data_IF_984288939851
#
_entry.id   IF_984288939851
#
_cell.length_a   1.000
_cell.length_b   1.000
_cell.length_c   1.000
_cell.angle_alpha   90.00
_cell.angle_beta   90.00
_cell.angle_gamma   90.00
#
_symmetry.space_group_name_H-M   'P 1'
#
loop_
_entity.id
_entity.type
_entity.pdbx_description
1 polymer ?
#
# COMPACT_ATOMS: atom_id res chain seq x y z
N UNK A 1 1.89 31.10 -5.25
CA UNK A 1 1.91 29.49 -6.06
C UNK A 1 0.81 29.06 -6.90
N UNK A 2 0.28 29.37 -8.30
CA UNK A 2 -0.18 28.53 -8.44
C UNK A 2 -0.77 27.39 -8.16
N UNK A 3 -1.55 26.68 -7.44
CA UNK A 3 -2.36 25.54 -7.47
C UNK A 3 -2.64 24.66 -8.27
N UNK A 4 -1.53 24.01 -8.67
CA UNK A 4 -1.02 23.11 -9.91
C UNK A 4 -2.44 22.33 -9.60
N UNK A 5 -3.62 22.36 -10.45
CA UNK A 5 -4.38 21.03 -10.15
C UNK A 5 -3.77 19.39 -10.28
N UNK A 6 -3.85 18.57 -9.31
CA UNK A 6 -3.50 17.48 -9.12
C UNK A 6 -4.30 15.91 -10.01
N UNK A 7 -5.86 16.78 -10.31
CA UNK A 7 -6.86 16.03 -10.32
C UNK A 7 -7.38 15.76 -11.71
N UNK A 8 -7.49 14.74 -12.44
CA UNK A 8 -7.95 14.59 -13.99
C UNK A 8 -9.60 14.03 -13.58
N UNK A 9 -10.43 14.47 -13.77
CA UNK A 9 -11.51 13.88 -14.22
C UNK A 9 -11.70 12.78 -15.45
N UNK A 10 -11.74 11.63 -15.16
CA UNK A 10 -12.04 10.57 -15.97
C UNK A 10 -13.75 10.77 -16.19
N UNK A 11 -14.15 9.12 -17.27
CA UNK A 11 -15.61 8.73 -17.50
C UNK A 11 -15.85 8.77 -15.98
N UNK A 12 -17.34 8.51 -15.82
CA UNK A 12 -18.45 7.77 -15.12
C UNK A 12 -17.68 8.56 -13.89
N UNK A 13 -17.61 9.88 -13.50
CA UNK A 13 -17.19 10.17 -12.19
C UNK A 13 -15.98 10.10 -11.62
N UNK A 14 -14.55 8.66 -12.26
CA UNK A 14 -13.49 8.29 -11.88
C UNK A 14 -12.78 9.71 -11.63
N UNK A 15 -11.66 9.71 -10.78
CA UNK A 15 -10.79 10.68 -10.62
C UNK A 15 -9.26 10.03 -10.78
N UNK A 16 -8.41 10.61 -11.42
CA UNK A 16 -7.17 10.03 -11.72
C UNK A 16 -5.84 11.02 -11.22
N UNK A 17 -4.84 10.65 -10.74
CA UNK A 17 -3.79 11.49 -10.31
C UNK A 17 -2.89 12.43 -11.45
N UNK A 18 -2.75 13.20 -11.81
CA UNK A 18 -2.02 14.33 -12.39
C UNK A 18 -1.39 15.31 -12.12
N UNK A 19 0.18 15.11 -13.07
CA UNK A 19 0.53 16.60 -12.41
C UNK A 19 1.28 16.35 -11.09
N UNK A 20 1.78 15.34 -10.49
CA UNK A 20 2.72 14.46 -9.37
C UNK A 20 3.71 14.60 -9.89
N UNK A 21 4.50 14.36 -8.91
CA UNK A 21 6.47 14.08 -8.93
C UNK A 21 6.74 13.03 -9.85
N UNK A 22 5.91 11.94 -9.84
CA UNK A 22 6.12 10.77 -10.19
C UNK A 22 5.33 11.37 -11.93
N UNK A 23 4.53 11.78 -12.75
CA UNK A 23 3.92 12.42 -13.97
C UNK A 23 3.18 10.47 -14.52
N UNK A 24 2.72 9.85 -13.39
CA UNK A 24 2.11 8.32 -14.26
C UNK A 24 1.62 8.64 -15.01
N UNK A 25 0.86 9.51 -15.34
CA UNK A 25 0.33 9.39 -16.34
C UNK A 25 0.83 9.24 -17.60
N UNK A 26 1.65 10.38 -17.61
CA UNK A 26 3.36 10.64 -19.29
C UNK A 26 4.08 9.56 -19.32
N UNK A 27 4.40 9.13 -18.30
CA UNK A 27 5.51 7.82 -18.26
C UNK A 27 4.90 6.43 -18.57
N UNK A 28 3.37 6.21 -18.33
CA UNK A 28 2.55 5.37 -18.82
C UNK A 28 2.43 5.47 -20.80
N UNK A 29 2.14 6.78 -20.74
CA UNK A 29 1.72 7.24 -22.17
C UNK A 29 2.55 7.36 -23.18
N UNK A 30 4.01 7.55 -22.33
CA UNK A 30 5.03 8.15 -23.79
C UNK A 30 6.61 7.00 -22.92
N UNK A 31 6.38 6.39 -22.39
CA UNK A 31 7.16 5.15 -21.91
C UNK A 31 8.88 6.36 -21.32
N UNK A 32 8.20 6.61 -20.75
CA UNK A 32 9.47 7.35 -19.97
C UNK A 32 10.35 6.87 -19.04
N UNK A 33 11.25 6.06 -18.79
CA UNK A 33 11.42 5.60 -17.56
C UNK A 33 12.39 6.61 -16.51
N UNK A 34 12.19 6.45 -15.57
CA UNK A 34 12.43 7.49 -14.58
C UNK A 34 13.68 6.58 -13.87
N UNK A 35 14.01 5.36 -13.91
CA UNK A 35 14.03 4.64 -12.69
C UNK A 35 15.98 4.93 -13.10
N UNK A 36 16.27 5.00 -12.01
CA UNK A 36 17.77 5.05 -11.64
C UNK A 36 18.82 4.26 -11.07
N UNK A 37 19.79 3.90 -11.65
CA UNK A 37 21.01 2.54 -11.22
C UNK A 37 20.89 2.64 -9.78
N UNK A 38 20.89 3.78 -9.05
CA UNK A 38 21.24 4.27 -7.83
C UNK A 38 19.62 3.29 -6.98
N UNK A 39 19.24 3.79 -7.16
CA UNK A 39 17.62 2.87 -6.95
C UNK A 39 17.46 1.32 -6.59
N UNK A 40 17.97 0.95 -7.96
CA UNK A 40 18.27 -0.67 -8.04
C UNK A 40 19.58 -1.08 -7.02
N UNK A 41 20.84 -0.09 -6.73
CA UNK A 41 21.62 -0.88 -6.16
C UNK A 41 21.23 -1.22 -4.84
N UNK A 42 20.09 -0.34 -4.43
CA UNK A 42 19.77 -0.37 -2.72
C UNK A 42 19.69 -1.96 -2.59
N UNK A 43 19.23 -2.56 -3.04
CA UNK A 43 18.46 -3.69 -2.89
C UNK A 43 19.53 -4.53 -2.53
N UNK A 44 19.89 -5.16 -1.60
CA UNK A 44 21.08 -6.80 -1.51
C UNK A 44 20.84 -7.49 -0.75
N UNK A 45 19.92 -7.27 0.13
CA UNK A 45 18.72 -8.59 1.12
C UNK A 45 19.09 -10.21 -0.16
N UNK A 46 19.36 -11.12 0.34
CA UNK A 46 18.59 -12.08 -0.35
C UNK A 46 17.73 -13.15 -0.32
N UNK A 47 17.08 -12.70 0.54
CA UNK A 47 15.53 -13.40 1.10
C UNK A 47 14.63 -11.83 0.94
N UNK A 48 14.88 -11.05 -0.29
CA UNK A 48 14.05 -9.67 -0.45
C UNK A 48 12.96 -10.85 -1.58
N UNK A 49 12.06 -9.72 -1.44
CA UNK A 49 11.00 -9.83 -2.61
C UNK A 49 9.76 -8.60 -2.57
N UNK A 50 9.93 -7.87 -3.93
CA UNK A 50 9.12 -6.99 -4.25
C UNK A 50 7.62 -7.19 -4.39
N UNK A 51 6.47 -6.45 -4.03
CA UNK A 51 5.34 -6.84 -4.26
C UNK A 51 5.03 -5.00 -5.27
N UNK A 52 5.03 -5.07 -6.47
CA UNK A 52 4.54 -3.62 -7.02
C UNK A 52 3.01 -3.61 -7.52
N UNK A 53 2.49 -2.56 -6.92
CA UNK A 53 0.87 -2.11 -6.49
C UNK A 53 0.91 -1.20 -8.15
N UNK A 54 -0.31 -1.78 -8.97
CA UNK A 54 -0.46 -0.82 -10.28
C UNK A 54 -1.04 0.57 -9.82
N UNK A 55 -0.45 1.49 -10.50
CA UNK A 55 -1.23 2.76 -10.88
C UNK A 55 -3.15 2.63 -10.71
N UNK A 56 -3.64 3.39 -10.27
CA UNK A 56 -5.24 3.03 -11.06
C UNK A 56 -5.13 3.52 -12.73
N UNK A 57 -4.76 4.30 -12.98
CA UNK A 57 -4.61 4.31 -14.61
C UNK A 57 -4.63 3.72 -15.42
N UNK A 58 -3.79 2.46 -14.84
CA UNK A 58 -3.39 0.81 -15.24
C UNK A 58 -4.48 0.25 -15.26
N UNK A 59 -5.30 0.07 -14.44
CA UNK A 59 -6.27 -0.85 -13.67
C UNK A 59 -7.67 -0.45 -14.61
N UNK A 60 -7.57 1.25 -14.63
CA UNK A 60 -8.92 1.89 -14.86
C UNK A 60 -9.00 2.58 -16.49
N UNK A 61 -7.87 2.13 -17.07
CA UNK A 61 -7.49 3.17 -17.91
C UNK A 61 -8.88 3.69 -18.97
N UNK A 62 -9.82 2.33 -18.92
CA UNK A 62 -11.06 2.33 -20.02
C UNK A 62 -11.60 3.52 -19.52
N UNK A 63 -11.85 4.06 -18.49
CA UNK A 63 -12.26 5.63 -17.56
C UNK A 63 -11.58 6.77 -17.60
N UNK A 64 -10.06 6.57 -18.34
CA UNK A 64 -9.20 7.97 -18.59
C UNK A 64 -10.45 8.55 -19.82
N UNK A 65 -9.84 10.53 -20.02
CA UNK A 65 -10.48 10.76 -20.94
C UNK A 65 -9.64 9.56 -22.25
N UNK A 66 -10.38 10.55 -23.80
CA UNK A 66 -10.18 9.63 -24.93
C UNK A 66 -8.32 9.94 -25.30
N UNK A 67 -7.81 10.88 -24.99
CA UNK A 67 -6.69 11.80 -25.26
C UNK A 67 -5.52 10.80 -24.58
N UNK A 68 -5.75 10.00 -23.36
CA UNK A 68 -4.81 9.29 -22.94
C UNK A 68 -4.68 8.08 -22.94
N UNK A 69 -3.81 7.59 -23.83
CA UNK A 69 -3.74 6.12 -24.24
C UNK A 69 -2.26 5.12 -23.39
N UNK A 70 -3.17 4.89 -22.48
CA UNK A 70 -1.75 4.00 -21.40
C UNK A 70 -0.91 2.68 -21.91
N UNK A 71 0.46 2.53 -22.47
CA UNK A 71 0.59 1.52 -22.87
C UNK A 71 1.80 1.10 -22.48
N UNK A 72 2.49 1.41 -21.71
CA UNK A 72 3.57 1.56 -20.90
C UNK A 72 4.00 1.42 -19.73
N UNK A 73 4.54 0.63 -18.65
CA UNK A 73 5.32 0.36 -17.73
C UNK A 73 6.73 -0.09 -17.37
N UNK A 74 7.29 1.41 -18.10
CA UNK A 74 8.84 1.37 -18.44
C UNK A 74 9.56 1.13 -16.61
N UNK A 75 9.25 1.66 -15.98
CA UNK A 75 9.50 1.48 -14.59
C UNK A 75 9.49 -0.05 -13.83
N UNK A 76 8.30 -0.31 -13.96
CA UNK A 76 8.29 -1.95 -14.17
C UNK A 76 9.10 -2.78 -14.74
N UNK A 77 8.95 -2.63 -15.78
CA UNK A 77 9.75 -3.53 -16.34
C UNK A 77 11.83 -3.65 -16.61
N UNK A 78 11.74 -2.54 -16.31
CA UNK A 78 13.22 -2.09 -14.97
C UNK A 78 13.55 -2.74 -13.97
N UNK A 79 12.22 -2.81 -13.21
CA UNK A 79 12.65 -3.80 -11.79
C UNK A 79 12.09 -5.47 -11.94
N UNK A 80 11.43 -5.69 -12.83
CA UNK A 80 11.23 -7.00 -13.37
C UNK A 80 12.43 -7.85 -13.91
N UNK A 81 13.34 -6.72 -14.69
CA UNK A 81 14.42 -7.63 -15.40
C UNK A 81 15.93 -7.47 -14.31
N UNK A 82 15.40 -6.56 -12.97
CA UNK A 82 16.36 -7.15 -12.21
C UNK A 82 16.16 -8.06 -11.37
N UNK A 83 14.59 -8.06 -10.62
CA UNK A 83 14.27 -9.11 -9.57
C UNK A 83 13.97 -10.61 -10.05
N UNK A 84 13.12 -10.61 -11.50
CA UNK A 84 12.94 -11.76 -12.17
C UNK A 84 11.93 -12.40 -11.59
N UNK A 85 12.57 -13.57 -10.15
CA UNK A 85 11.25 -14.03 -9.69
C UNK A 85 11.05 -13.76 -8.65
N UNK A 86 11.80 -12.60 -7.92
CA UNK A 86 11.69 -12.22 -6.39
C UNK A 86 10.37 -11.04 -7.00
N UNK A 87 9.65 -10.56 -7.61
CA UNK A 87 8.85 -9.63 -7.90
C UNK A 87 7.27 -10.29 -8.30
N UNK A 88 6.73 -9.87 -7.33
CA UNK A 88 5.17 -9.91 -7.66
C UNK A 88 4.41 -8.43 -8.46
N UNK A 89 4.05 -8.62 -9.55
CA UNK A 89 3.30 -7.92 -10.61
C UNK A 89 2.00 -8.24 -10.02
N UNK A 90 1.04 -6.85 -8.97
CA UNK A 90 -0.09 -6.48 -8.81
C UNK A 90 -0.86 -6.59 -9.96
N UNK A 91 -0.71 -5.69 -11.12
CA UNK A 91 -1.13 -5.49 -12.02
C UNK A 91 -2.11 -7.10 -12.82
N UNK A 92 -1.06 -7.44 -13.18
CA UNK A 92 -2.16 -9.31 -13.67
C UNK A 92 -2.72 -9.95 -12.81
N UNK A 93 -2.62 -9.26 -11.29
CA UNK A 93 -3.77 -10.11 -10.46
C UNK A 93 -4.83 -9.21 -10.73
N UNK A 94 -4.84 -7.83 -10.39
CA UNK A 94 -6.06 -7.40 -10.28
C UNK A 94 -6.81 -6.12 -11.99
N UNK A 95 -6.16 -6.40 -12.99
CA UNK A 95 -6.24 -6.21 -14.36
C UNK A 95 -7.86 -6.79 -15.15
N UNK A 96 -8.10 -7.73 -14.56
CA UNK A 96 -9.49 -8.03 -14.92
C UNK A 96 -10.65 -9.08 -13.51
N UNK A 97 -10.15 -7.65 -12.09
CA UNK A 97 -10.95 -7.42 -11.19
C UNK A 97 -11.67 -6.31 -11.60
N UNK A 98 -12.78 -6.49 -10.59
CA UNK A 98 -13.63 -5.14 -10.54
C UNK A 98 -13.47 -4.78 -9.61
N UNK A 99 -13.68 -3.36 -9.20
CA UNK A 99 -14.24 -2.50 -8.22
C UNK A 99 -13.08 -2.61 -7.02
N UNK A 100 -11.70 -2.60 -7.36
CA UNK A 100 -9.86 -2.61 -6.62
C UNK A 100 -9.78 -1.40 -6.49
N UNK A 101 -10.07 -0.59 -6.89
CA UNK A 101 -9.50 1.03 -6.53
C UNK A 101 -10.81 1.82 -6.15
N UNK A 102 -10.53 2.66 -5.30
CA UNK A 102 -11.55 3.81 -4.58
C UNK A 102 -11.87 4.89 -5.59
N UNK A 103 -13.01 5.14 -6.30
CA UNK A 103 -13.29 5.80 -7.44
C UNK A 103 -13.15 7.17 -7.51
N UNK A 104 -12.80 7.99 -5.69
CA UNK A 104 -11.98 9.41 -5.70
C UNK A 104 -11.07 9.83 -5.13
N UNK A 105 -10.43 8.55 -5.19
CA UNK A 105 -9.01 8.01 -4.52
C UNK A 105 -7.87 7.44 -5.71
N UNK A 106 -6.92 7.43 -5.09
CA UNK A 106 -5.70 7.06 -5.70
C UNK A 106 -5.22 5.37 -5.46
N UNK A 107 -5.90 5.11 -4.37
CA UNK A 107 -5.70 3.86 -3.23
C UNK A 107 -6.46 2.98 -3.99
N UNK A 108 -5.99 1.93 -3.80
CA UNK A 108 -6.40 0.40 -4.05
C UNK A 108 -7.44 0.50 -2.60
N UNK A 109 -8.98 -0.23 -2.87
CA UNK A 109 -9.31 -0.56 -1.49
C UNK A 109 -9.67 -1.24 -1.03
N UNK A 110 -10.32 -2.55 -0.07
CA UNK A 110 -9.92 -2.72 0.75
C UNK A 110 -10.12 -4.37 0.14
N UNK A 111 -11.00 -4.73 -0.66
CA UNK A 111 -11.50 -5.77 -1.48
C UNK A 111 -10.02 -5.84 -2.51
N UNK A 112 -9.81 -4.66 -3.49
CA UNK A 112 -8.16 -5.27 -3.85
C UNK A 112 -6.81 -5.79 -3.55
N UNK A 113 -6.65 -5.09 -2.43
CA UNK A 113 -5.72 -5.40 -1.40
C UNK A 113 -5.27 -6.65 -0.89
N UNK A 114 -6.72 -7.02 -0.51
CA UNK A 114 -7.04 -8.51 0.09
C UNK A 114 -6.73 -9.58 -1.39
N UNK A 115 -7.29 -9.49 -2.52
CA UNK A 115 -6.68 -10.08 -3.54
C UNK A 115 -5.56 -10.34 -3.31
N UNK A 116 -4.41 -9.20 -3.66
CA UNK A 116 -3.32 -9.24 -3.65
C UNK A 116 -2.50 -10.14 -2.38
N UNK A 117 -3.03 -9.29 -0.98
CA UNK A 117 -2.71 -10.21 0.09
C UNK A 117 -2.36 -11.84 0.05
N UNK A 118 -3.62 -12.60 -0.31
CA UNK A 118 -4.11 -14.11 -0.63
C UNK A 118 -2.85 -14.41 -1.61
N UNK A 119 -2.38 -13.92 -2.91
CA UNK A 119 -2.02 -14.24 -3.46
C UNK A 119 -0.29 -14.05 -3.24
N UNK A 120 -0.06 -13.15 -2.76
CA UNK A 120 1.14 -12.67 -2.01
C UNK A 120 1.76 -13.89 -1.21
N UNK A 121 1.42 -13.99 -0.31
CA UNK A 121 1.15 -15.34 0.58
C UNK A 121 1.13 -16.65 -0.16
N UNK A 122 0.51 -16.72 -1.01
CA UNK A 122 0.66 -18.24 -2.43
C UNK A 122 1.97 -18.21 -2.31
N UNK A 123 2.60 -17.13 -3.41
CA UNK A 123 3.86 -16.82 -3.78
C UNK A 123 4.71 -17.16 -3.08
N UNK A 124 4.96 -16.54 -1.77
CA UNK A 124 5.76 -16.35 -0.67
C UNK A 124 5.97 -18.06 0.15
N UNK A 125 5.03 -18.45 0.02
CA UNK A 125 5.36 -19.70 0.66
C UNK A 125 5.91 -20.78 -0.26
N UNK A 126 5.88 -20.74 -1.93
CA UNK A 126 6.36 -21.25 -2.76
C UNK A 126 7.88 -20.83 -2.88
N UNK A 127 7.94 -19.78 -3.11
CA UNK A 127 8.82 -18.93 -2.85
C UNK A 127 10.43 -19.40 -1.84
N UNK A 128 9.51 -19.65 -0.71
CA UNK A 128 10.86 -19.35 0.15
C UNK A 128 10.24 -20.71 0.85
N UNK A 129 9.47 -21.82 0.59
CA UNK A 129 9.09 -22.77 1.72
C UNK A 129 8.57 -22.36 2.83
N UNK A 130 7.57 -21.59 2.87
CA UNK A 130 6.47 -21.14 3.47
C UNK A 130 5.76 -21.68 4.08
N UNK A 131 5.14 -22.11 5.31
CA UNK A 131 3.62 -22.75 5.41
C UNK A 131 2.80 -21.75 6.20
N UNK A 132 2.46 -20.11 5.43
CA UNK A 132 1.99 -19.54 5.77
C UNK A 132 0.28 -19.32 5.47
N UNK A 133 -0.91 -19.82 6.86
CA UNK A 133 -2.16 -19.48 5.72
C UNK A 133 -2.54 -18.39 5.68
N UNK A 134 -3.11 -17.56 4.54
CA UNK A 134 -3.76 -16.28 4.56
C UNK A 134 -5.02 -16.55 5.82
N UNK A 135 -5.38 -15.55 6.43
CA UNK A 135 -6.75 -15.01 7.44
C UNK A 135 -7.63 -15.34 5.81
N UNK A 136 -8.76 -16.07 6.14
CA UNK A 136 -10.03 -15.81 5.48
C UNK A 136 -10.90 -15.01 6.37
N UNK A 137 -11.08 -13.93 5.28
CA UNK A 137 -12.15 -12.59 5.94
C UNK A 137 -13.42 -12.53 5.16
N UNK A 138 -14.89 -12.30 5.69
CA UNK A 138 -15.64 -11.61 4.50
C UNK A 138 -15.32 -10.38 4.51
N UNK A 139 -15.71 -9.87 2.99
CA UNK A 139 -15.45 -8.53 3.19
C UNK A 139 -17.21 -8.14 2.47
N UNK A 140 -17.57 -7.14 3.37
CA UNK A 140 -18.68 -6.83 2.29
C UNK A 140 -18.93 -5.12 2.32
N UNK A 141 -19.54 -5.10 0.93
CA UNK A 141 -19.56 -3.50 0.16
C UNK A 141 -20.39 -2.96 1.04
N UNK A 142 -20.48 -1.33 1.41
CA UNK A 142 -21.30 -0.95 2.24
C UNK A 142 -21.33 0.56 0.94
N UNK A 143 -22.67 0.89 0.84
CA UNK A 143 -22.54 2.66 0.39
C UNK A 143 -23.11 3.67 1.59
N UNK A 144 -21.94 4.31 1.95
CA UNK A 144 -22.47 5.17 2.98
C UNK A 144 -22.95 6.79 2.11
N UNK A 145 -23.76 7.53 3.08
CA UNK A 145 -24.19 8.71 2.48
C UNK A 145 -22.86 9.59 3.42
N UNK A 146 -22.19 10.33 2.75
CA UNK A 146 -21.24 11.22 3.57
C UNK A 146 -21.72 12.80 3.92
N UNK A 147 -21.58 12.80 5.27
CA UNK A 147 -22.44 14.18 5.57
C UNK A 147 -21.40 15.20 5.24
N UNK A 148 -21.69 16.17 4.82
CA UNK A 148 -20.99 17.30 4.54
C UNK A 148 -20.05 18.11 5.36
N UNK A 149 -19.74 17.27 6.56
CA UNK A 149 -18.60 17.23 7.35
C UNK A 149 -17.12 16.33 7.28
N UNK A 150 -17.85 15.02 6.61
CA UNK A 150 -17.00 13.62 6.65
C UNK A 150 -15.72 13.80 5.78
N UNK A 151 -14.92 13.93 6.17
CA UNK A 151 -13.73 13.64 5.94
C UNK A 151 -13.34 12.82 4.61
N UNK A 152 -14.39 11.28 4.55
CA UNK A 152 -14.33 10.68 3.59
C UNK A 152 -14.00 10.49 2.59
N UNK A 153 -13.89 11.66 0.97
CA UNK A 153 -13.62 12.34 0.29
C UNK A 153 -12.79 11.90 0.05
N UNK A 154 -12.44 11.00 -1.15
CA UNK A 154 -10.74 10.63 -2.00
C UNK A 154 -9.46 11.64 -2.22
N UNK A 155 -8.34 11.58 -1.87
CA UNK A 155 -7.63 11.93 -1.63
C UNK A 155 -7.58 13.04 -3.14
N UNK A 156 -8.03 12.47 -4.21
CA UNK A 156 -8.20 13.15 -5.07
C UNK A 156 -9.25 14.54 -5.09
N UNK A 157 -10.03 14.88 -4.23
CA UNK A 157 -11.22 15.30 -4.12
C UNK A 157 -10.43 16.54 -3.93
N UNK A 158 -9.69 16.89 -2.95
CA UNK A 158 -9.30 17.80 -2.22
C UNK A 158 -8.33 18.81 -3.18
N UNK A 159 -8.10 18.74 -4.57
CA UNK A 159 -6.96 19.04 -5.43
C UNK A 159 -8.11 19.48 -6.55
N UNK A 160 -9.61 19.44 -6.21
CA UNK A 160 -10.39 19.94 -7.64
C UNK A 160 -10.44 20.93 -7.23
N UNK A 161 -10.00 22.30 -8.20
CA UNK A 161 -10.96 23.23 -8.67
C UNK A 161 -12.02 22.80 -9.18
N UNK A 162 -12.86 21.71 -9.14
CA UNK A 162 -13.86 21.30 -9.52
C UNK A 162 -15.35 21.76 -9.41
N UNK A 163 -15.14 23.17 -8.69
CA UNK A 163 -15.87 23.76 -7.90
C UNK A 163 -17.34 22.51 -7.38
N UNK A 164 -18.60 23.04 -7.07
CA UNK A 164 -19.73 22.46 -6.39
C UNK A 164 -20.21 21.27 -7.34
N UNK A 165 -19.38 21.04 -8.28
CA UNK A 165 -20.12 19.59 -9.13
C UNK A 165 -19.67 18.71 -8.78
N UNK A 166 -20.87 18.22 -8.20
CA UNK A 166 -21.59 17.00 -7.99
C UNK A 166 -20.60 15.33 -7.64
N UNK A 167 -19.30 16.11 -6.58
CA UNK A 167 -18.45 15.22 -6.15
C UNK A 167 -19.89 14.06 -5.46
N UNK A 168 -19.60 13.08 -5.75
CA UNK A 168 -20.48 11.70 -5.19
C UNK A 168 -20.89 12.10 -3.72
N UNK A 169 -21.96 11.84 -3.01
CA UNK A 169 -22.54 12.15 -1.78
C UNK A 169 -22.48 10.65 -0.88
N UNK A 170 -22.33 9.95 -1.60
CA UNK A 170 -21.66 8.84 -1.20
C UNK A 170 -20.28 7.97 -1.29
N UNK A 171 -19.84 7.41 -0.32
CA UNK A 171 -18.51 6.61 -0.61
C UNK A 171 -18.94 5.14 -0.37
N UNK A 172 -18.53 4.50 -1.17
CA UNK A 172 -18.42 3.26 -1.45
C UNK A 172 -17.58 2.45 -1.14
N UNK A 173 -17.48 1.82 -0.22
CA UNK A 173 -16.43 1.34 0.07
C UNK A 173 -16.86 -0.12 0.85
N UNK A 174 -15.11 -1.09 0.77
CA UNK A 174 -15.66 -2.26 1.71
C UNK A 174 -15.44 -2.47 3.09
N UNK A 175 -15.82 -3.40 3.76
CA UNK A 175 -15.52 -3.23 5.14
C UNK A 175 -15.44 -5.00 4.86
N UNK A 176 -14.75 -5.16 6.31
CA UNK A 176 -14.62 -6.92 6.78
C UNK A 176 -15.99 -6.79 8.01
N UNK A 177 -16.50 -8.02 7.74
CA UNK A 177 -17.40 -8.21 8.90
C UNK A 177 -16.96 -8.42 9.91
N UNK A 178 -18.20 -8.75 10.95
CA UNK A 178 -17.58 -8.45 12.35
C UNK A 178 -16.87 -9.69 12.86
N UNK A 179 -16.46 -10.39 12.40
CA UNK A 179 -15.17 -11.25 13.22
C UNK A 179 -14.41 -10.53 13.01
N UNK A 180 -14.46 -9.67 11.69
CA UNK A 180 -12.96 -9.37 12.05
C UNK A 180 -13.06 -7.48 12.01
N UNK A 181 -14.20 -7.13 12.49
CA UNK A 181 -14.68 -5.64 13.23
C UNK A 181 -13.91 -6.18 14.90
N UNK A 182 -14.18 -7.07 15.62
CA UNK A 182 -13.28 -7.64 16.79
C UNK A 182 -11.58 -6.81 16.37
N UNK A 183 -11.41 -7.25 15.43
CA UNK A 183 -10.11 -6.82 15.41
C UNK A 183 -9.95 -5.52 14.79
N UNK A 184 -11.05 -4.66 14.18
CA UNK A 184 -10.93 -3.45 13.48
C UNK A 184 -11.08 -2.75 14.62
N UNK A 185 -11.97 -2.90 14.81
CA UNK A 185 -12.81 -1.90 16.51
C UNK A 185 -11.88 -1.81 17.29
N UNK A 186 -10.87 -2.79 17.28
CA UNK A 186 -9.48 -2.41 18.04
C UNK A 186 -8.53 -1.15 17.72
N UNK A 187 -8.43 -1.24 16.89
CA UNK A 187 -7.84 -0.15 15.96
C UNK A 187 -8.23 1.51 15.80
N UNK A 188 -7.94 2.03 16.67
CA UNK A 188 -8.47 3.21 16.65
C UNK A 188 -7.86 4.43 16.21
N UNK A 189 -7.50 5.06 15.45
CA UNK A 189 -6.98 6.45 14.99
C UNK A 189 -7.75 7.32 15.58
N UNK A 190 -7.00 7.54 16.55
CA UNK A 190 -7.36 9.24 17.44
C UNK A 190 -6.49 10.33 16.96
N UNK A 191 -7.07 11.36 16.66
CA UNK A 191 -6.63 12.79 15.85
C UNK A 191 -5.22 12.46 14.82
N UNK A 192 -5.63 11.82 14.17
CA UNK A 192 -4.72 11.65 13.20
C UNK A 192 -3.04 11.50 13.01
N UNK A 193 -2.61 10.68 14.28
CA UNK A 193 -1.91 11.09 14.94
C UNK A 193 -1.69 9.62 15.76
N UNK A 194 -2.37 9.33 16.40
CA UNK A 194 -2.46 7.70 17.46
C UNK A 194 -3.18 6.43 16.75
N UNK A 195 -2.37 5.77 16.07
CA UNK A 195 -2.95 4.43 15.62
C UNK A 195 -2.94 3.21 16.65
N UNK A 196 -4.23 2.93 18.14
CA UNK A 196 -4.19 2.51 18.87
C UNK A 196 -4.82 0.66 18.57
N UNK A 197 -4.41 0.31 18.59
CA UNK A 197 -4.58 -1.34 18.70
C UNK A 197 -4.91 -2.07 20.01
N UNK A 198 -6.14 -1.80 20.29
CA UNK A 198 -7.05 -2.09 21.44
C UNK A 198 -6.96 -3.62 21.75
N UNK A 199 -6.27 -4.53 21.72
CA UNK A 199 -6.24 -6.13 22.35
C UNK A 199 -4.76 -6.61 21.63
N UNK A 200 -3.89 -5.73 21.25
CA UNK A 200 -2.91 -6.76 20.46
C UNK A 200 -2.11 -6.39 21.55
N UNK A 201 -0.50 -7.03 21.91
CA UNK A 201 0.66 -6.24 22.47
C UNK A 201 1.24 -5.96 21.65
N UNK A 202 0.70 -4.48 21.10
CA UNK A 202 1.52 -3.90 20.07
C UNK A 202 2.23 -2.92 21.12
N UNK A 203 3.00 -2.79 21.68
CA UNK A 203 4.07 -1.66 21.60
C UNK A 203 4.00 -0.85 21.29
N UNK A 204 3.17 0.39 21.24
CA UNK A 204 2.68 1.77 21.23
C UNK A 204 3.97 2.28 20.03
N UNK A 205 3.76 2.88 18.90
CA UNK A 205 4.99 3.92 18.10
C UNK A 205 6.24 4.32 19.31
N UNK A 206 5.09 5.48 19.84
CA UNK A 206 6.09 5.77 20.92
C UNK A 206 7.10 5.41 21.93
N UNK A 207 6.46 4.04 22.58
CA UNK A 207 6.85 3.30 22.95
C UNK A 207 8.57 1.93 22.16
N UNK A 208 8.63 1.94 21.15
CA UNK A 208 8.93 1.37 20.54
C UNK A 208 10.46 2.17 20.35
N UNK A 209 10.30 3.10 20.28
CA UNK A 209 11.57 4.21 20.03
C UNK A 209 11.76 5.39 20.83
N UNK A 210 10.87 5.64 21.77
CA UNK A 210 11.09 6.56 23.60
C UNK A 210 12.51 5.32 24.41
N UNK A 211 11.50 3.99 24.31
CA UNK A 211 12.60 3.09 25.51
C UNK A 211 13.47 1.77 25.32
N UNK A 212 13.71 2.26 23.42
CA UNK A 212 14.28 1.64 23.00
C UNK A 212 15.83 2.48 22.19
N UNK A 213 16.82 2.74 23.40
CA UNK A 213 17.84 3.51 22.95
C UNK A 213 18.51 2.85 21.66
N UNK A 214 18.19 1.48 21.34
CA UNK A 214 19.04 0.94 20.19
C UNK A 214 18.39 1.76 18.57
N UNK A 215 17.03 2.42 18.56
CA UNK A 215 16.25 3.59 18.15
C UNK A 215 16.57 4.91 17.92
N UNK A 216 16.94 5.38 19.45
CA UNK A 216 17.10 6.62 20.23
C UNK A 216 17.86 7.40 18.86
N UNK A 217 18.53 6.77 18.25
CA UNK A 217 19.81 7.59 17.17
C UNK A 217 19.43 7.98 15.66
N UNK A 218 18.29 7.21 15.25
CA UNK A 218 17.83 6.90 14.29
C UNK A 218 17.26 8.38 13.79
N UNK A 219 16.72 9.30 14.50
CA UNK A 219 16.50 10.46 14.39
C UNK A 219 15.20 10.02 13.33
N UNK A 220 14.55 9.49 12.89
CA UNK A 220 14.06 8.35 11.98
C UNK A 220 12.48 8.32 12.62
N UNK A 221 11.51 9.08 12.68
CA UNK A 221 10.13 8.71 11.86
C UNK A 221 9.64 7.64 12.80
N UNK A 222 9.39 7.55 14.28
CA UNK A 222 9.51 7.05 14.98
C UNK A 222 7.66 6.49 14.40
N UNK A 223 6.79 7.65 14.07
CA UNK A 223 5.73 7.22 13.84
C UNK A 223 5.39 6.35 12.57
N UNK A 224 6.18 6.12 11.95
CA UNK A 224 6.46 5.14 10.82
C UNK A 224 6.58 3.44 10.98
N UNK A 225 6.93 3.17 12.17
CA UNK A 225 7.11 1.61 12.80
C UNK A 225 6.21 1.24 13.08
N UNK A 226 5.51 -0.32 12.98
CA UNK A 226 4.89 -0.91 13.62
C UNK A 226 5.42 -1.99 13.58
N UNK A 227 5.72 -2.85 14.99
CA UNK A 227 6.20 -3.60 15.58
C UNK A 227 4.97 -4.78 16.20
N UNK A 228 5.13 -5.96 15.94
CA UNK A 228 3.98 -6.89 16.47
C UNK A 228 5.21 -8.50 16.51
N UNK A 229 4.50 -9.16 18.04
CA UNK A 229 5.43 -10.46 18.28
C UNK A 229 3.84 -10.90 18.41
N UNK A 230 3.98 -12.04 17.35
CA UNK A 230 2.66 -13.37 17.63
C UNK A 230 3.40 -14.40 18.05
N UNK A 231 3.34 -14.77 19.48
CA UNK A 231 3.89 -15.53 19.82
C UNK A 231 3.40 -17.30 19.79
N UNK A 232 2.32 -17.06 19.26
CA UNK A 232 1.97 -18.10 18.75
C UNK A 232 1.93 -18.24 17.02
N UNK A 233 2.88 -17.81 16.96
CA UNK A 233 2.77 -18.18 15.13
C UNK A 233 3.84 -19.29 15.02
N UNK A 234 3.21 -20.00 14.36
CA UNK A 234 4.21 -21.23 14.04
C UNK A 234 5.33 -21.18 13.15
N UNK A 235 5.75 -19.72 12.33
CA UNK A 235 6.28 -19.76 11.30
C UNK A 235 7.67 -19.34 12.49
N UNK A 236 7.70 -18.98 13.39
CA UNK A 236 9.04 -18.31 13.87
C UNK A 236 9.88 -17.49 12.94
N UNK A 237 9.84 -16.83 12.31
CA UNK A 237 10.42 -15.74 11.25
C UNK A 237 10.18 -14.28 11.73
N UNK A 238 11.59 -13.54 11.73
CA UNK A 238 11.53 -12.50 11.84
C UNK A 238 11.05 -11.60 10.08
N UNK A 239 10.68 -10.75 10.13
CA UNK A 239 9.86 -10.04 9.08
C UNK A 239 9.88 -8.56 9.03
N UNK A 240 10.55 -7.77 7.59
CA UNK A 240 10.86 -6.81 7.85
C UNK A 240 9.36 -6.05 5.82
N UNK A 241 8.54 -5.48 6.52
CA UNK A 241 7.70 -4.99 5.23
C UNK A 241 7.72 -3.61 5.53
N UNK A 242 8.72 -3.15 4.21
CA UNK A 242 8.65 -1.84 3.98
C UNK A 242 7.09 -1.94 2.57
N UNK A 243 6.75 -0.23 3.32
CA UNK A 243 5.42 -0.10 2.59
C UNK A 243 5.05 1.37 2.48
N UNK A 244 4.21 1.64 1.21
CA UNK A 244 3.73 2.73 1.14
C UNK A 244 2.33 3.25 1.65
N UNK A 245 1.52 4.04 1.35
CA UNK A 245 0.20 4.81 1.71
C UNK A 245 -0.85 3.56 0.88
N UNK A 246 -0.32 2.75 -0.08
CA UNK A 246 -1.37 1.43 -0.94
C UNK A 246 -1.74 0.35 0.15
N UNK A 247 -0.65 -0.28 1.29
CA UNK A 247 -0.92 -0.59 2.13
C UNK A 247 -2.23 -0.44 3.43
N UNK A 248 -2.06 0.80 3.65
CA UNK A 248 -2.57 1.05 4.83
C UNK A 248 -4.32 0.53 5.57
N UNK A 249 -4.88 -0.08 4.39
CA UNK A 249 -6.33 -0.50 4.98
C UNK A 249 -6.05 -1.63 5.47
N UNK A 250 -5.10 -2.56 5.42
CA UNK A 250 -5.08 -4.24 5.19
C UNK A 250 -4.10 -4.56 6.10
N UNK A 251 -3.09 -3.62 6.68
CA UNK A 251 -2.05 -3.28 7.59
C UNK A 251 -2.18 -4.61 8.50
N UNK A 252 -3.36 -4.55 8.92
CA UNK A 252 -4.01 -5.44 10.29
C UNK A 252 -3.07 -6.89 9.38
N UNK A 253 -3.91 -7.60 8.70
CA UNK A 253 -3.88 -8.94 8.31
C UNK A 253 -2.23 -9.00 8.03
N UNK A 254 -1.01 -8.01 7.52
CA UNK A 254 -0.02 -8.58 7.47
C UNK A 254 0.60 -8.48 8.60
N UNK A 255 0.14 -8.07 9.55
CA UNK A 255 0.52 -7.87 11.29
C UNK A 255 0.13 -9.57 11.77
N UNK A 256 -0.18 -10.06 11.49
CA UNK A 256 -0.67 -11.61 11.84
C UNK A 256 0.09 -12.39 11.21
N UNK A 257 0.69 -12.65 9.92
CA UNK A 257 1.50 -13.36 9.35
C UNK A 257 2.66 -14.05 9.81
N UNK A 258 3.66 -13.71 11.09
CA UNK A 258 4.71 -14.05 11.27
C UNK A 258 4.96 -13.93 12.14
N UNK A 259 6.24 -14.10 13.52
CA UNK A 259 6.17 -14.34 14.89
C UNK A 259 6.83 -13.41 15.26
N UNK A 260 7.06 -12.28 14.17
CA UNK A 260 8.48 -11.26 14.31
C UNK A 260 7.83 -10.07 13.30
N UNK A 261 7.37 -9.18 13.31
CA UNK A 261 7.16 -8.11 12.27
C UNK A 261 7.25 -6.89 12.28
N UNK A 262 7.87 -6.18 11.86
CA UNK A 262 8.40 -4.65 11.68
C UNK A 262 7.82 -4.05 10.38
N UNK A 263 6.84 -3.55 10.68
CA UNK A 263 6.44 -2.63 9.03
C UNK A 263 6.79 -1.64 9.00
N UNK A 264 7.20 -0.79 8.08
CA UNK A 264 7.86 0.04 7.92
C UNK A 264 7.69 1.05 6.51
N UNK A 265 6.80 2.12 6.95
CA UNK A 265 6.41 2.98 5.87
C UNK A 265 7.63 3.97 5.12
N UNK A 266 8.09 3.52 4.86
CA UNK A 266 9.59 3.70 3.88
C UNK A 266 10.01 2.88 2.52
N UNK A 267 10.91 3.54 2.01
CA UNK A 267 11.80 2.86 1.02
C UNK A 267 12.31 1.83 1.66
N UNK A 268 12.67 0.79 0.57
CA UNK A 268 13.92 0.11 1.56
C UNK A 268 15.04 0.47 2.04
N UNK A 269 15.25 -0.11 2.95
CA UNK A 269 16.25 0.44 3.75
C UNK A 269 17.62 -0.23 4.72
N UNK A 270 19.05 -0.49 4.06
CA UNK A 270 19.73 -1.18 4.79
C UNK A 270 20.07 -1.37 5.62
N UNK A 271 19.81 0.16 6.37
CA UNK A 271 20.30 0.49 8.09
C UNK A 271 19.07 -0.67 8.63
N UNK A 272 17.63 -0.20 8.51
CA UNK A 272 16.76 -1.01 9.00
C UNK A 272 17.26 -2.77 9.14
N UNK A 273 17.76 -3.25 8.22
CA UNK A 273 17.47 -4.31 7.86
C UNK A 273 18.81 -5.19 8.38
N UNK A 274 20.18 -4.25 8.76
CA UNK A 274 21.54 -4.14 9.19
C UNK A 274 20.74 -4.23 11.35
N UNK A 275 20.46 -3.51 11.33
CA UNK A 275 19.72 -3.11 12.91
C UNK A 275 18.68 -4.70 12.99
N UNK A 276 17.37 -4.79 12.98
CA UNK A 276 16.53 -5.60 12.76
C UNK A 276 17.02 -7.35 12.56
N UNK A 277 17.94 -7.55 11.61
CA UNK A 277 18.01 -8.89 10.92
C UNK A 277 17.11 -9.66 11.15
N UNK A 278 16.52 -9.40 9.92
CA UNK A 278 15.32 -10.84 9.55
C UNK A 278 15.92 -11.21 8.96
N UNK A 279 14.86 -12.52 8.50
CA UNK A 279 14.59 -13.74 8.31
C UNK A 279 14.25 -13.01 6.66
N UNK A 280 13.43 -12.19 6.46
CA UNK A 280 12.85 -11.76 5.53
C UNK A 280 12.88 -9.96 4.94
N UNK A 281 12.82 -9.92 3.90
CA UNK A 281 12.45 -8.60 3.98
C UNK A 281 11.49 -8.40 2.63
N UNK A 282 10.05 -7.97 3.05
CA UNK A 282 9.34 -7.54 1.92
C UNK A 282 8.94 -5.90 1.65
N UNK A 283 9.09 -5.80 0.26
CA UNK A 283 8.44 -4.14 -0.11
C UNK A 283 7.12 -4.33 -0.94
N UNK A 284 6.58 -3.15 -0.52
CA UNK A 284 5.09 -3.20 -1.11
C UNK A 284 4.95 -1.71 -1.32
N UNK A 285 5.22 -1.30 -2.74
CA UNK A 285 5.31 -0.11 -4.05
C UNK A 285 4.25 0.15 -4.88
N UNK A 286 3.90 1.25 -4.79
CA UNK A 286 2.86 1.88 -5.94
C UNK A 286 3.78 1.68 -7.00
N UNK A 287 3.71 1.13 -8.45
CA UNK A 287 4.11 1.60 -9.20
C UNK A 287 4.76 3.38 -9.99
N UNK A 288 4.02 3.91 -9.46
CA UNK A 288 4.80 5.74 -9.76
C UNK A 288 5.91 5.55 -8.65
N UNK A 289 6.26 4.99 -7.73
CA UNK A 289 7.18 5.23 -6.86
C UNK A 289 8.55 4.40 -6.91
N UNK A 290 8.44 3.75 -7.69
CA UNK A 290 9.90 2.83 -8.86
C UNK A 290 11.11 3.55 -9.29
N UNK A 291 11.16 4.83 -8.74
CA UNK A 291 12.56 5.60 -9.43
C UNK A 291 13.54 5.94 -8.40
#
# INVERSE_FOLDING_TARGET
MSNINKTLLGKNGYLFLINDSANELKVHCENVDLVQDKSLSRYNFNNFFLVVLPNKSLIYKNYLPDNYNIKYRPAFDTYKNKFKNKILDAYEILKDENDTYYKTDTHINLKGNYIVYKKFINVINKLFDLHINPKNIIIFYKSCQLSTLDQGIGDLTWSTNLGDQQLETTLDNYYFTNDFECFYNKYVIKNDKEIRFLNYELVDETMILENNNEFAHWNIISKYVIYKKNINNISKKKVIIFYDSFLLNILPLYLELFYEIYMIKEVYDNNFINLIKPDFVFEFRAERFLF
#
